data_IF_129181149162
#
_entry.id   IF_129181149162
#
_cell.length_a   1.000
_cell.length_b   1.000
_cell.length_c   1.000
_cell.angle_alpha   90.00
_cell.angle_beta   90.00
_cell.angle_gamma   90.00
#
_symmetry.space_group_name_H-M   'P 1'
#
loop_
_entity.id
_entity.type
_entity.pdbx_description
1 polymer ?
#
# COMPACT_ATOMS: atom_id res chain seq x y z
N UNK A 1 42.89 30.20 -48.45
CA UNK A 1 42.78 30.28 -47.14
C UNK A 1 40.69 30.50 -46.30
N UNK A 2 40.29 31.40 -46.75
CA UNK A 2 39.01 32.12 -46.76
C UNK A 2 37.90 31.06 -46.61
N UNK A 3 38.14 30.29 -47.62
CA UNK A 3 37.11 28.89 -48.02
C UNK A 3 37.00 27.96 -46.97
N UNK A 4 38.47 27.71 -46.04
CA UNK A 4 38.45 26.85 -44.75
C UNK A 4 37.78 27.35 -43.57
N UNK A 5 38.13 28.86 -43.79
CA UNK A 5 37.51 29.50 -42.46
C UNK A 5 36.03 29.43 -42.51
N UNK A 6 35.23 29.79 -44.04
CA UNK A 6 34.09 29.72 -43.75
C UNK A 6 33.14 28.20 -43.39
N UNK A 7 34.06 27.11 -44.05
CA UNK A 7 33.69 25.90 -43.36
C UNK A 7 33.78 25.63 -42.24
N UNK A 8 34.87 26.00 -41.60
CA UNK A 8 34.76 25.80 -40.20
C UNK A 8 34.02 26.70 -39.33
N UNK A 9 33.40 28.24 -39.61
CA UNK A 9 32.21 28.85 -39.28
C UNK A 9 31.08 27.46 -39.74
N UNK A 10 30.65 27.38 -40.46
CA UNK A 10 29.65 26.35 -40.50
C UNK A 10 29.42 25.10 -39.73
N UNK A 11 30.33 24.99 -39.77
CA UNK A 11 30.56 23.55 -38.86
C UNK A 11 29.63 24.03 -37.00
N UNK A 12 29.92 24.95 -36.43
CA UNK A 12 30.34 25.16 -35.37
C UNK A 12 28.77 25.85 -34.79
N UNK A 13 28.13 26.31 -36.21
CA UNK A 13 26.73 27.00 -36.19
C UNK A 13 25.17 25.53 -36.18
N UNK A 14 25.70 24.26 -36.36
CA UNK A 14 24.92 23.25 -36.17
C UNK A 14 25.27 21.99 -34.87
N UNK A 15 26.24 22.83 -33.85
CA UNK A 15 26.48 22.28 -32.90
C UNK A 15 25.05 22.34 -31.53
N UNK A 16 23.87 23.04 -31.98
CA UNK A 16 23.54 23.83 -30.83
C UNK A 16 22.00 23.18 -30.47
N UNK A 17 21.83 21.89 -30.61
CA UNK A 17 20.64 21.55 -30.69
C UNK A 17 20.20 20.09 -30.25
N UNK A 18 21.12 19.90 -29.62
CA UNK A 18 21.16 18.10 -29.10
C UNK A 18 21.05 18.12 -26.97
N UNK A 19 21.01 19.07 -26.86
CA UNK A 19 20.43 18.83 -25.48
C UNK A 19 19.29 19.67 -25.09
N UNK A 20 17.98 19.05 -25.52
CA UNK A 20 16.84 18.86 -24.34
C UNK A 20 16.83 18.26 -23.22
N UNK A 21 17.34 19.03 -22.28
CA UNK A 21 17.04 18.21 -21.05
C UNK A 21 15.40 18.14 -20.93
N UNK A 22 14.37 17.21 -21.02
CA UNK A 22 13.23 17.26 -20.16
C UNK A 22 13.40 17.45 -18.97
N UNK A 23 12.84 18.33 -18.23
CA UNK A 23 12.52 18.86 -16.90
C UNK A 23 11.65 17.80 -16.85
N UNK A 24 12.34 16.64 -15.47
CA UNK A 24 11.57 15.69 -14.89
C UNK A 24 11.49 16.54 -13.50
N UNK A 25 10.19 17.05 -13.02
CA UNK A 25 9.64 17.75 -11.87
C UNK A 25 9.96 16.37 -10.94
N UNK A 26 10.18 16.69 -9.75
CA UNK A 26 10.24 16.05 -8.41
C UNK A 26 8.78 14.60 -8.22
N UNK A 27 8.01 15.79 -8.60
CA UNK A 27 6.33 15.39 -8.55
C UNK A 27 6.05 13.95 -9.61
N UNK A 28 6.73 14.13 -11.15
CA UNK A 28 6.15 13.22 -11.49
C UNK A 28 7.44 11.79 -11.27
N UNK A 29 8.18 11.59 -10.90
CA UNK A 29 9.17 10.88 -10.40
C UNK A 29 8.50 10.42 -9.28
N UNK A 30 8.03 11.39 -8.04
CA UNK A 30 6.92 10.70 -7.02
C UNK A 30 6.18 9.77 -7.10
N UNK A 31 5.20 10.32 -8.08
CA UNK A 31 4.37 9.49 -9.01
C UNK A 31 4.43 8.15 -9.42
N UNK A 32 5.59 8.25 -10.33
CA UNK A 32 5.87 6.80 -11.21
C UNK A 32 6.31 5.94 -9.90
N UNK A 33 7.57 6.53 -9.25
CA UNK A 33 7.94 5.35 -8.11
C UNK A 33 6.33 4.71 -7.02
N UNK A 34 5.43 5.74 -7.23
CA UNK A 34 4.85 5.02 -5.79
C UNK A 34 3.52 4.55 -7.09
N UNK A 35 2.81 4.30 -8.23
CA UNK A 35 2.55 3.43 -8.96
C UNK A 35 3.87 2.02 -9.44
N UNK A 36 4.93 1.78 -9.23
CA UNK A 36 5.34 0.63 -9.15
C UNK A 36 6.20 0.51 -7.92
N UNK A 37 5.22 0.40 -6.78
CA UNK A 37 5.89 0.02 -5.33
C UNK A 37 5.37 -1.75 -5.14
N UNK A 38 6.39 -2.63 -5.86
CA UNK A 38 6.36 -3.74 -5.37
C UNK A 38 6.79 -3.97 -3.37
N UNK A 39 5.88 -4.57 -2.87
CA UNK A 39 5.77 -5.04 -1.64
C UNK A 39 7.10 -6.16 -1.17
N UNK A 40 7.70 -6.63 -1.89
CA UNK A 40 8.90 -7.57 -2.23
C UNK A 40 10.09 -6.56 -2.06
N UNK A 41 9.87 -5.20 -2.37
CA UNK A 41 11.11 -4.35 -2.37
C UNK A 41 11.23 -3.37 -1.23
N UNK A 42 10.77 -3.41 -0.22
CA UNK A 42 11.40 -2.54 1.61
C UNK A 42 11.96 -3.56 2.06
N UNK A 43 12.66 -2.84 2.98
CA UNK A 43 13.88 -3.54 3.30
C UNK A 43 13.47 -4.30 4.84
N UNK A 44 12.25 -3.14 5.33
CA UNK A 44 11.06 -3.80 6.64
C UNK A 44 9.80 -3.76 5.98
N UNK A 45 8.82 -4.38 6.71
CA UNK A 45 7.30 -4.30 6.45
C UNK A 45 7.44 -3.56 7.40
N UNK A 46 5.78 -3.21 7.81
CA UNK A 46 5.09 -2.01 8.95
C UNK A 46 4.68 -3.42 9.77
N UNK A 47 5.26 -2.54 10.94
CA UNK A 47 5.18 -3.23 12.47
C UNK A 47 4.25 -3.57 13.55
N UNK A 48 4.27 -4.17 14.39
CA UNK A 48 4.01 -3.43 15.60
C UNK A 48 4.73 -4.29 16.77
N UNK A 49 4.66 -3.08 17.86
CA UNK A 49 5.71 -3.07 18.95
C UNK A 49 5.88 -4.94 19.33
N UNK A 50 4.86 -5.10 19.37
CA UNK A 50 4.86 -6.74 19.73
C UNK A 50 5.40 -7.60 18.66
N UNK A 51 5.82 -7.16 17.47
CA UNK A 51 6.52 -8.25 16.81
C UNK A 51 8.08 -7.61 16.36
N UNK A 52 8.24 -6.62 16.90
CA UNK A 52 9.57 -5.99 16.85
C UNK A 52 11.13 -6.87 17.44
N UNK A 53 10.83 -8.06 18.10
CA UNK A 53 11.97 -9.21 18.10
C UNK A 53 11.69 -10.28 17.16
N UNK A 54 11.13 -9.94 16.31
CA UNK A 54 11.11 -10.52 14.62
C UNK A 54 12.57 -10.24 14.07
N UNK A 55 13.17 -11.54 13.79
CA UNK A 55 14.18 -10.16 12.73
C UNK A 55 14.05 -11.32 11.46
N UNK A 56 13.06 -12.27 11.07
CA UNK A 56 12.79 -13.28 9.87
C UNK A 56 11.81 -11.88 9.14
N UNK A 57 12.14 -11.43 7.57
CA UNK A 57 11.18 -10.35 7.02
C UNK A 57 9.81 -10.90 6.78
N UNK A 58 9.94 -12.58 6.71
CA UNK A 58 8.23 -13.12 6.32
C UNK A 58 7.70 -13.20 7.81
N UNK A 59 8.39 -13.39 8.91
CA UNK A 59 7.98 -13.67 9.98
C UNK A 59 7.28 -12.35 10.48
N UNK A 60 7.88 -11.34 10.06
CA UNK A 60 7.78 -10.16 10.60
C UNK A 60 6.62 -10.03 9.61
N UNK A 61 6.54 -10.08 8.72
CA UNK A 61 5.50 -10.12 7.92
C UNK A 61 3.91 -10.83 8.77
N UNK A 62 4.57 -12.10 8.80
CA UNK A 62 3.28 -12.94 8.83
C UNK A 62 2.87 -12.38 10.30
N UNK A 63 3.49 -11.65 11.62
CA UNK A 63 3.18 -11.53 12.96
C UNK A 63 1.99 -10.33 12.47
N UNK A 64 2.78 -9.21 12.00
CA UNK A 64 2.00 -7.64 11.91
C UNK A 64 0.46 -8.25 11.00
N UNK A 65 0.07 -9.19 9.85
CA UNK A 65 -1.20 -9.79 9.33
C UNK A 65 -2.02 -10.24 9.95
N UNK A 66 -1.21 -11.23 11.44
CA UNK A 66 -2.12 -11.86 12.31
C UNK A 66 -2.92 -11.35 13.03
N UNK A 67 -1.77 -9.66 13.94
CA UNK A 67 -2.10 -8.90 14.56
C UNK A 67 -3.88 -8.41 13.81
N UNK A 68 -3.41 -7.99 13.19
CA UNK A 68 -4.66 -6.89 12.31
C UNK A 68 -5.54 -8.18 11.89
N UNK A 69 -5.17 -8.78 11.77
CA UNK A 69 -6.29 -10.26 11.46
C UNK A 69 -7.62 -10.44 12.55
N UNK A 70 -6.06 -10.36 13.46
CA UNK A 70 -7.11 -10.72 15.37
C UNK A 70 -7.85 -9.60 15.88
N UNK A 71 -7.33 -8.58 15.83
CA UNK A 71 -7.66 -7.31 16.19
C UNK A 71 -9.27 -6.90 15.17
N UNK A 72 -9.27 -7.35 14.11
CA UNK A 72 -10.70 -7.13 13.28
C UNK A 72 -11.60 -8.57 13.74
N UNK A 73 -10.93 -9.67 13.77
CA UNK A 73 -12.34 -10.77 14.23
C UNK A 73 -12.54 -10.65 16.12
N UNK A 74 -12.12 -10.24 16.47
CA UNK A 74 -12.40 -9.87 18.05
C UNK A 74 -13.18 -8.78 17.88
N UNK A 75 -13.30 -7.79 17.07
CA UNK A 75 -14.03 -6.72 17.11
C UNK A 75 -15.40 -7.35 16.20
N UNK A 76 -15.43 -7.75 15.16
CA UNK A 76 -16.27 -8.54 14.87
C UNK A 76 -17.44 -9.59 15.61
N UNK A 77 -16.63 -10.03 15.95
CA UNK A 77 -16.98 -11.36 17.27
C UNK A 77 -17.54 -10.61 17.96
N UNK A 78 -17.58 -9.59 18.53
CA UNK A 78 -18.44 -8.60 19.15
C UNK A 78 -19.19 -8.09 18.83
N UNK A 79 -19.73 -8.23 17.59
CA UNK A 79 -21.01 -7.00 17.22
C UNK A 79 -21.83 -8.47 16.94
N UNK A 80 -23.49 -8.15 17.49
CA UNK A 80 -24.33 -9.30 17.32
C UNK A 80 -25.10 -9.17 15.76
N UNK A 81 -24.08 -9.33 15.01
CA UNK A 81 -24.44 -9.88 13.48
C UNK A 81 -25.72 -11.00 13.21
N UNK A 82 -26.28 -10.58 12.96
CA UNK A 82 -27.81 -11.73 12.50
C UNK A 82 -28.05 -11.24 10.84
N UNK A 83 -28.07 -12.37 10.58
CA UNK A 83 -28.01 -13.41 9.23
C UNK A 83 -29.47 -13.57 8.97
N UNK A 84 -30.12 -13.86 7.61
CA UNK A 84 -30.77 -14.62 7.20
C UNK A 84 -30.97 -15.48 6.41
N UNK A 85 -29.46 -15.94 5.89
CA UNK A 85 -29.24 -16.98 5.40
C UNK A 85 -27.68 -16.94 5.82
N UNK A 86 -26.96 -18.18 5.59
CA UNK A 86 -25.40 -18.91 5.90
C UNK A 86 -24.99 -18.17 5.10
N UNK A 87 -23.75 -16.85 5.67
CA UNK A 87 -23.05 -16.04 4.93
C UNK A 87 -21.59 -17.50 5.47
N UNK A 88 -20.78 -17.18 4.18
CA UNK A 88 -19.64 -18.23 4.15
C UNK A 88 -18.48 -17.20 3.04
N UNK A 89 -17.71 -16.02 3.38
CA UNK A 89 -17.23 -15.65 2.49
C UNK A 89 -15.86 -14.73 2.54
N UNK A 90 -14.57 -14.89 2.16
CA UNK A 90 -13.48 -14.14 1.92
C UNK A 90 -13.27 -12.66 1.66
N UNK A 91 -13.49 -11.81 2.53
CA UNK A 91 -13.73 -10.12 2.28
C UNK A 91 -12.12 -10.13 1.72
N UNK A 92 -11.36 -9.20 0.64
CA UNK A 92 -10.14 -8.52 0.27
C UNK A 92 -10.56 -7.49 0.63
N UNK A 93 -9.53 -6.94 1.69
CA UNK A 93 -9.13 -5.76 1.82
C UNK A 93 -8.44 -5.12 1.64
N UNK A 94 -8.29 -4.48 0.40
CA UNK A 94 -6.81 -3.66 0.18
C UNK A 94 -6.58 -2.16 1.17
N UNK A 95 -5.73 -2.02 1.61
CA UNK A 95 -5.44 -1.52 2.93
C UNK A 95 -4.13 -0.63 2.45
N UNK A 96 -4.13 0.47 2.66
CA UNK A 96 -2.37 1.63 2.57
C UNK A 96 -2.22 1.81 3.97
N UNK A 97 -1.06 1.80 4.06
CA UNK A 97 -0.50 2.29 5.53
C UNK A 97 0.54 3.91 4.92
N UNK A 98 0.64 4.74 5.41
CA UNK A 98 1.08 6.02 5.08
C UNK A 98 2.84 5.93 5.76
N UNK A 99 3.27 6.68 5.07
CA UNK A 99 4.82 6.65 6.18
C UNK A 99 4.90 7.46 7.20
N UNK A 100 3.54 7.76 7.81
CA UNK A 100 3.49 8.09 9.25
C UNK A 100 2.39 6.47 10.02
N UNK A 101 2.46 5.42 9.67
CA UNK A 101 1.68 4.56 10.06
C UNK A 101 0.24 4.72 10.29
N UNK A 102 -0.20 5.56 9.15
CA UNK A 102 -1.80 5.59 9.31
C UNK A 102 -2.38 4.55 8.43
N UNK A 103 -3.06 3.76 8.96
CA UNK A 103 -4.16 2.65 8.22
C UNK A 103 -4.99 3.56 7.15
N UNK A 104 -5.19 3.36 6.17
CA UNK A 104 -6.62 3.29 5.09
C UNK A 104 -6.99 2.35 4.96
N UNK A 105 -8.17 2.21 4.10
CA UNK A 105 -8.92 0.91 3.39
C UNK A 105 -9.02 1.89 2.06
N UNK A 106 -8.87 1.15 1.02
CA UNK A 106 -8.86 1.94 -0.57
C UNK A 106 -10.05 0.86 -1.02
N UNK A 107 -10.01 0.01 -0.60
CA UNK A 107 -11.41 -0.59 -1.39
C UNK A 107 -12.02 -2.16 -0.47
N UNK A 108 -12.96 -2.74 -0.92
CA UNK A 108 -12.87 -4.02 -0.19
C UNK A 108 -13.97 -4.90 -1.66
N UNK A 109 -13.52 -6.01 -1.35
CA UNK A 109 -13.82 -6.89 -2.44
C UNK A 109 -14.68 -8.43 -1.87
N UNK A 110 -16.06 -8.25 -1.78
CA UNK A 110 -16.72 -9.12 -1.43
C UNK A 110 -17.82 -9.74 -1.99
N UNK A 111 -18.41 -10.54 -1.60
CA UNK A 111 -19.45 -11.22 -2.53
C UNK A 111 -20.87 -10.12 -2.32
N UNK A 112 -21.77 -9.67 -3.20
CA UNK A 112 -22.82 -9.37 -3.50
C UNK A 112 -23.92 -9.37 -2.27
N UNK A 113 -23.72 -11.13 -2.02
CA UNK A 113 -24.89 -11.36 -1.17
C UNK A 113 -24.21 -11.18 0.47
N UNK A 114 -23.07 -11.71 0.38
CA UNK A 114 -22.51 -10.76 1.81
C UNK A 114 -23.08 -9.92 2.16
N UNK A 115 -22.92 -8.50 1.29
CA UNK A 115 -23.28 -7.03 1.56
C UNK A 115 -24.57 -7.13 1.70
N UNK A 116 -25.58 -8.25 1.10
CA UNK A 116 -26.94 -8.33 1.03
C UNK A 116 -27.24 -8.34 2.52
N UNK A 117 -26.64 -9.00 2.96
CA UNK A 117 -27.27 -10.15 4.50
C UNK A 117 -26.15 -9.16 5.40
N UNK A 118 -25.35 -8.17 5.34
CA UNK A 118 -25.11 -7.70 6.32
C UNK A 118 -24.37 -5.88 5.79
N UNK A 119 -25.53 -5.25 6.18
CA UNK A 119 -25.30 -3.74 4.94
C UNK A 119 -24.39 -2.96 5.79
N UNK A 120 -23.68 -3.04 7.01
CA UNK A 120 -23.49 -2.45 7.74
C UNK A 120 -21.71 -2.82 7.67
N UNK A 121 -21.33 -4.15 6.99
CA UNK A 121 -20.24 -4.64 6.71
C UNK A 121 -19.20 -4.34 6.81
N UNK A 122 -18.95 -2.82 5.67
CA UNK A 122 -18.09 -2.20 5.24
C UNK A 122 -17.65 -0.90 6.21
N UNK A 123 -18.68 -0.66 6.67
CA UNK A 123 -18.42 0.43 8.00
C UNK A 123 -18.30 -0.59 9.50
N UNK A 124 -18.33 -1.37 9.29
CA UNK A 124 -17.75 -2.73 10.51
C UNK A 124 -16.26 -2.64 10.54
N UNK A 125 -15.94 -2.97 9.39
CA UNK A 125 -14.64 -3.76 9.26
C UNK A 125 -13.34 -2.28 9.14
N UNK A 126 -14.32 -0.87 8.83
CA UNK A 126 -13.92 -0.08 8.64
C UNK A 126 -13.51 0.35 10.02
N UNK A 127 -14.79 0.46 11.46
CA UNK A 127 -14.25 0.41 12.59
C UNK A 127 -13.57 -0.41 13.21
N UNK A 128 -13.56 -2.02 13.21
CA UNK A 128 -12.24 -2.82 13.34
C UNK A 128 -11.30 -1.83 13.22
N UNK A 129 -10.59 -1.49 12.24
CA UNK A 129 -9.10 -1.58 12.07
C UNK A 129 -9.00 0.46 12.86
N UNK A 130 -9.50 1.05 13.41
CA UNK A 130 -9.34 2.22 13.69
C UNK A 130 -8.85 1.91 15.70
N UNK A 131 -9.19 0.45 15.63
CA UNK A 131 -8.55 0.12 17.58
C UNK A 131 -7.49 -0.60 17.46
N UNK A 132 -6.87 -0.69 15.85
CA UNK A 132 -5.19 -1.28 16.52
C UNK A 132 -4.19 -0.55 16.95
N UNK A 133 -3.55 -1.78 17.57
CA UNK A 133 -2.38 -0.74 17.91
C UNK A 133 -1.59 0.30 17.08
N UNK A 134 -0.30 1.12 17.66
CA UNK A 134 0.32 1.77 16.69
C UNK A 134 1.23 1.03 15.68
N UNK A 135 1.28 1.08 14.42
CA UNK A 135 1.79 0.77 13.48
C UNK A 135 2.98 1.76 13.07
N UNK A 136 4.34 1.06 12.65
CA UNK A 136 5.36 1.36 12.83
C UNK A 136 5.61 1.48 11.01
N UNK A 137 5.73 2.15 10.05
CA UNK A 137 5.76 2.46 9.19
C UNK A 137 6.86 1.38 8.45
N UNK A 138 6.40 0.62 6.91
CA UNK A 138 7.43 0.42 5.97
C UNK A 138 8.76 1.11 5.93
N UNK A 139 10.07 0.64 6.06
CA UNK A 139 11.26 1.47 5.93
C UNK A 139 11.95 0.41 4.07
N UNK A 140 12.74 1.79 3.88
CA UNK A 140 12.82 1.33 2.25
C UNK A 140 14.02 2.33 2.60
N UNK A 141 15.16 2.00 2.19
CA UNK A 141 16.47 2.79 2.15
C UNK A 141 16.89 3.59 3.25
N UNK A 142 16.38 3.29 4.63
CA UNK A 142 16.29 4.13 5.91
C UNK A 142 15.00 5.10 5.92
N UNK A 143 13.94 5.02 4.87
CA UNK A 143 13.13 5.93 4.75
C UNK A 143 12.12 5.21 5.02
N UNK A 144 11.26 6.34 6.07
CA UNK A 144 9.56 5.49 5.66
C UNK A 144 8.66 5.44 4.91
N UNK A 145 8.05 4.68 4.35
CA UNK A 145 7.41 5.20 3.01
C UNK A 145 6.06 4.33 3.44
N UNK A 146 5.20 4.89 2.30
CA UNK A 146 3.57 4.37 1.95
C UNK A 146 4.05 3.06 1.39
N UNK A 147 3.06 1.67 2.18
CA UNK A 147 2.89 0.89 1.69
C UNK A 147 1.40 -0.07 1.53
N UNK A 148 0.95 -0.58 0.35
CA UNK A 148 -0.38 -1.16 0.45
C UNK A 148 0.03 -2.67 0.23
N UNK A 149 -1.38 -3.19 0.77
CA UNK A 149 -1.57 -4.65 1.03
C UNK A 149 -2.58 -5.27 0.98
N UNK A 150 -3.10 -6.29 0.25
CA UNK A 150 -4.64 -7.20 0.54
C UNK A 150 -4.60 -7.89 1.97
N UNK A 151 -5.65 -7.97 2.59
CA UNK A 151 -5.93 -8.56 3.67
C UNK A 151 -7.17 -9.34 3.78
N UNK A 152 -7.17 -10.61 3.68
CA UNK A 152 -8.24 -12.04 3.52
C UNK A 152 -8.54 -11.50 4.95
N UNK A 153 -9.92 -11.55 4.87
CA UNK A 153 -10.78 -11.52 6.31
C UNK A 153 -12.13 -12.09 5.80
N UNK A 154 -12.00 -13.59 7.01
CA UNK A 154 -12.84 -14.57 6.40
C UNK A 154 -14.47 -14.24 7.48
N UNK A 155 -15.65 -14.10 6.31
CA UNK A 155 -16.52 -14.22 7.67
C UNK A 155 -17.91 -15.60 7.17
N UNK A 156 -17.78 -15.83 8.71
CA UNK A 156 -18.64 -16.92 8.86
C UNK A 156 -19.41 -16.56 9.76
N UNK A 157 -21.12 -16.79 8.87
CA UNK A 157 -22.40 -16.68 10.24
C UNK A 157 -22.63 -17.89 9.72
N UNK A 158 -23.65 -18.72 10.85
CA UNK A 158 -24.16 -19.80 10.38
C UNK A 158 -26.06 -19.27 11.20
#
# INVERSE_FOLDING_TARGET
MHRIVFLLILLVATSCNYFEKKKVYPEDLLEEELQTFNWNEVDTYPTFSSCDSITVKEDSKACFQNTVITSVNQFLEAQNIVVSEDVNDTIRLKIRINSKGILEVESMDMNPETESQIPEIDSLLRQSLKGIPKIFPAIKRGQQVTTAFELPVIVKID
#
